data_IF_867109757454
#
_entry.id   IF_867109757454
#
_cell.length_a   1.000
_cell.length_b   1.000
_cell.length_c   1.000
_cell.angle_alpha   90.00
_cell.angle_beta   90.00
_cell.angle_gamma   90.00
#
_symmetry.space_group_name_H-M   'P 1'
#
loop_
_entity.id
_entity.type
_entity.pdbx_description
1 polymer ?
#
# COMPACT_ATOMS: atom_id res chain seq x y z
N UNK A 1 -41.81 -17.94 -19.91
CA UNK A 1 -41.61 -16.22 -18.92
C UNK A 1 -40.60 -16.01 -17.63
N UNK A 2 -40.72 -17.15 -16.50
CA UNK A 2 -39.51 -17.19 -15.78
C UNK A 2 -37.80 -17.78 -16.28
N UNK A 3 -37.70 -18.74 -17.26
CA UNK A 3 -36.77 -18.98 -17.84
C UNK A 3 -35.76 -17.69 -18.56
N UNK A 4 -36.52 -16.72 -18.89
CA UNK A 4 -35.98 -16.01 -19.71
C UNK A 4 -35.64 -14.59 -18.88
N UNK A 5 -36.26 -14.39 -17.61
CA UNK A 5 -35.82 -13.44 -16.88
C UNK A 5 -34.65 -13.78 -15.93
N UNK A 6 -34.65 -15.34 -15.65
CA UNK A 6 -33.41 -15.64 -15.20
C UNK A 6 -32.23 -15.66 -15.96
N UNK A 7 -32.42 -15.95 -16.97
CA UNK A 7 -31.21 -16.31 -18.14
C UNK A 7 -30.55 -14.53 -18.23
N UNK A 8 -31.61 -13.57 -18.20
CA UNK A 8 -30.90 -11.87 -18.04
C UNK A 8 -30.31 -11.67 -17.30
N UNK A 9 -31.06 -12.07 -15.53
CA UNK A 9 -30.41 -11.74 -14.43
C UNK A 9 -29.15 -12.38 -14.20
N UNK A 10 -28.68 -13.87 -14.94
CA UNK A 10 -27.34 -14.37 -14.60
C UNK A 10 -26.45 -13.54 -15.91
N UNK A 11 -26.89 -13.25 -16.18
CA UNK A 11 -25.77 -12.61 -17.86
C UNK A 11 -25.84 -11.10 -17.26
N UNK A 12 -26.58 -10.74 -16.57
CA UNK A 12 -26.63 -8.71 -15.87
C UNK A 12 -25.37 -9.39 -14.75
N UNK A 13 -25.47 -10.40 -13.54
CA UNK A 13 -24.60 -10.70 -12.31
C UNK A 13 -23.00 -11.45 -13.23
N UNK A 14 -23.09 -11.83 -14.19
CA UNK A 14 -22.10 -12.19 -14.79
C UNK A 14 -21.39 -11.04 -15.27
N UNK A 15 -21.40 -10.08 -15.91
CA UNK A 15 -21.75 -8.66 -16.43
C UNK A 15 -20.86 -7.54 -15.19
N UNK A 16 -21.63 -8.21 -13.98
CA UNK A 16 -21.25 -7.11 -13.07
C UNK A 16 -20.12 -7.84 -12.05
N UNK A 17 -20.20 -9.22 -12.33
CA UNK A 17 -18.62 -9.98 -11.45
C UNK A 17 -17.70 -9.25 -12.68
N UNK A 18 -17.39 -9.60 -13.69
CA UNK A 18 -16.36 -9.13 -14.75
C UNK A 18 -16.33 -7.55 -14.72
N UNK A 19 -17.13 -6.93 -14.49
CA UNK A 19 -16.99 -5.70 -14.15
C UNK A 19 -16.28 -5.25 -12.71
N UNK A 20 -16.45 -6.36 -11.58
CA UNK A 20 -16.16 -5.87 -10.48
C UNK A 20 -14.21 -6.84 -10.17
N UNK A 21 -14.88 -7.51 -10.86
CA UNK A 21 -12.93 -8.08 -11.31
C UNK A 21 -12.39 -7.18 -12.03
N UNK A 22 -12.59 -6.60 -13.32
CA UNK A 22 -12.13 -5.75 -13.91
C UNK A 22 -11.55 -4.76 -13.10
N UNK A 23 -12.44 -3.93 -12.55
CA UNK A 23 -12.20 -2.82 -11.74
C UNK A 23 -10.98 -3.20 -10.49
N UNK A 24 -11.20 -4.05 -10.02
CA UNK A 24 -10.00 -4.80 -9.04
C UNK A 24 -8.71 -4.61 -9.57
N UNK A 25 -8.99 -5.83 -10.82
CA UNK A 25 -7.81 -6.03 -11.62
C UNK A 25 -7.05 -4.69 -11.93
N UNK A 26 -7.96 -4.05 -12.83
CA UNK A 26 -7.30 -2.81 -12.94
C UNK A 26 -6.59 -2.27 -11.49
N UNK A 27 -7.04 -2.05 -10.34
CA UNK A 27 -6.34 -1.11 -9.10
C UNK A 27 -4.75 -2.15 -8.81
N UNK A 28 -5.13 -3.94 -9.05
CA UNK A 28 -3.72 -4.35 -8.66
C UNK A 28 -3.10 -4.42 -9.60
N UNK A 29 -3.45 -4.51 -11.12
CA UNK A 29 -2.35 -4.45 -12.08
C UNK A 29 -1.62 -3.02 -12.80
N UNK A 30 -3.12 -2.11 -12.62
CA UNK A 30 -2.04 -1.00 -12.82
C UNK A 30 -0.75 -0.19 -12.30
N UNK A 31 -0.68 -1.34 -11.50
CA UNK A 31 0.86 -1.37 -10.65
C UNK A 31 1.99 -1.98 -11.07
N UNK A 32 1.55 -2.49 -12.49
CA UNK A 32 2.55 -3.44 -12.89
C UNK A 32 2.92 -3.50 -14.63
N UNK A 33 2.31 -2.96 -15.30
CA UNK A 33 3.04 -2.84 -16.70
C UNK A 33 3.02 -1.21 -16.89
N UNK A 34 3.66 -0.70 -17.39
CA UNK A 34 3.72 0.73 -18.41
C UNK A 34 4.86 1.69 -17.37
N UNK A 35 6.10 1.40 -17.51
CA UNK A 35 6.70 2.64 -17.34
C UNK A 35 6.31 4.05 -17.37
N UNK A 36 6.06 5.23 -16.86
CA UNK A 36 6.55 6.37 -17.25
C UNK A 36 5.69 7.21 -18.10
N UNK A 37 4.81 7.11 -18.35
CA UNK A 37 3.70 7.99 -18.68
C UNK A 37 3.56 8.63 -18.17
N UNK A 38 4.36 9.97 -18.20
CA UNK A 38 4.01 11.59 -17.14
C UNK A 38 2.65 11.37 -16.94
N UNK A 39 2.08 11.25 -14.86
CA UNK A 39 1.03 11.80 -14.82
C UNK A 39 0.95 13.54 -15.06
N UNK A 40 0.41 13.87 -16.17
CA UNK A 40 0.10 14.79 -16.46
C UNK A 40 -0.12 16.05 -15.50
N UNK A 41 0.29 16.91 -15.50
CA UNK A 41 1.06 17.27 -13.64
C UNK A 41 -0.33 17.85 -12.96
N UNK A 42 -1.30 17.08 -12.56
CA UNK A 42 -2.19 17.67 -11.58
C UNK A 42 -2.11 18.70 -10.65
N UNK A 43 -2.51 20.06 -11.38
CA UNK A 43 -2.27 21.11 -11.00
C UNK A 43 -2.31 21.52 -9.30
N UNK A 44 -3.18 20.52 -8.74
CA UNK A 44 -3.62 20.48 -7.51
C UNK A 44 -1.55 20.40 -6.55
N UNK A 45 -1.26 19.38 -7.33
CA UNK A 45 -0.13 19.19 -6.48
C UNK A 45 1.26 19.42 -7.60
N UNK A 46 1.66 20.72 -6.83
CA UNK A 46 3.24 21.31 -8.02
C UNK A 46 4.19 20.24 -7.21
N UNK A 47 4.69 20.08 -8.71
CA UNK A 47 6.14 18.96 -8.42
C UNK A 47 6.92 20.00 -7.88
N UNK A 48 7.92 18.83 -6.75
CA UNK A 48 9.02 19.44 -6.68
C UNK A 48 10.29 18.79 -7.26
N UNK A 49 11.63 19.85 -7.36
CA UNK A 49 12.83 19.74 -7.82
C UNK A 49 13.33 17.99 -8.10
N UNK A 50 14.39 18.08 -9.09
CA UNK A 50 14.50 16.44 -9.17
C UNK A 50 15.63 16.22 -7.82
N UNK A 51 16.03 17.15 -6.94
CA UNK A 51 16.85 16.20 -5.65
C UNK A 51 16.06 16.32 -4.44
N UNK A 52 15.09 16.45 -4.34
CA UNK A 52 13.90 16.53 -3.19
C UNK A 52 13.14 15.11 -3.78
N UNK A 53 12.50 14.98 -5.32
CA UNK A 53 11.74 13.80 -5.79
C UNK A 53 12.86 12.27 -5.77
N UNK A 54 14.02 12.80 -5.96
CA UNK A 54 15.09 10.94 -5.70
C UNK A 54 14.46 10.89 -4.17
N UNK A 55 15.12 11.72 -3.08
CA UNK A 55 15.03 11.32 -2.04
C UNK A 55 13.55 10.94 -1.14
N UNK A 56 12.54 11.64 -1.91
CA UNK A 56 11.16 11.50 -1.31
C UNK A 56 10.88 10.18 -2.30
N UNK A 57 11.25 9.58 -3.09
CA UNK A 57 10.67 8.21 -3.86
C UNK A 57 11.67 7.18 -2.77
N UNK A 58 13.11 7.68 -2.64
CA UNK A 58 13.63 6.92 -1.41
C UNK A 58 12.90 6.33 -0.22
N UNK A 59 12.40 7.65 0.50
CA UNK A 59 11.18 7.63 1.51
C UNK A 59 10.10 6.84 1.55
N UNK A 60 9.31 6.99 0.17
CA UNK A 60 8.11 6.14 -0.24
C UNK A 60 8.16 4.90 -0.35
N UNK A 61 9.25 4.73 -1.05
CA UNK A 61 10.01 2.43 -0.97
C UNK A 61 10.16 2.46 0.23
N UNK A 62 10.73 3.25 1.20
CA UNK A 62 11.13 2.73 2.55
C UNK A 62 10.16 2.85 3.44
N UNK A 63 8.92 3.35 3.23
CA UNK A 63 7.49 3.10 4.12
C UNK A 63 6.49 1.94 3.58
N UNK A 64 6.95 1.60 2.16
CA UNK A 64 6.11 0.22 1.56
C UNK A 64 6.94 -0.65 2.07
N UNK A 65 7.87 -0.76 2.54
CA UNK A 65 8.85 -2.44 3.17
C UNK A 65 9.06 -2.58 4.08
N UNK A 66 8.75 -0.88 4.75
CA UNK A 66 8.63 -1.39 6.40
C UNK A 66 7.12 -1.69 6.71
N UNK A 67 5.96 -1.10 5.73
CA UNK A 67 4.40 -2.03 6.06
C UNK A 67 4.53 -3.07 5.65
N UNK A 68 5.01 -3.78 4.18
CA UNK A 68 5.05 -5.16 4.15
C UNK A 68 5.76 -5.93 4.83
N UNK A 69 7.54 -5.45 5.73
CA UNK A 69 7.73 -6.01 6.82
C UNK A 69 6.48 -6.45 7.94
N UNK A 70 6.24 -5.29 8.76
CA UNK A 70 5.57 -5.21 9.75
C UNK A 70 3.98 -6.14 9.77
N UNK A 71 3.64 -5.78 8.68
CA UNK A 71 1.84 -6.70 8.01
C UNK A 71 2.21 -8.13 8.25
N UNK A 72 3.03 -9.04 7.91
CA UNK A 72 3.21 -9.94 8.50
C UNK A 72 4.11 -10.65 9.86
N UNK A 73 3.45 -9.78 10.78
CA UNK A 73 3.98 -9.79 12.47
C UNK A 73 2.53 -10.78 13.13
N UNK A 74 2.84 -11.45 13.79
CA UNK A 74 2.19 -11.92 14.53
C UNK A 74 1.38 -11.62 15.57
N UNK A 75 1.49 -10.20 15.73
CA UNK A 75 0.25 -8.98 16.73
C UNK A 75 0.81 -7.91 16.36
N UNK A 76 0.28 -6.91 16.95
CA UNK A 76 -0.20 -5.28 16.79
C UNK A 76 1.57 -4.30 17.01
N UNK A 77 1.48 -5.28 18.28
CA UNK A 77 2.76 -4.80 19.18
C UNK A 77 4.20 -4.94 18.26
N UNK A 78 3.78 -6.20 18.00
CA UNK A 78 4.89 -6.96 16.78
C UNK A 78 5.30 -6.06 15.90
N UNK A 79 3.70 -5.76 15.10
CA UNK A 79 3.73 -5.08 13.75
C UNK A 79 4.33 -3.74 14.15
N UNK A 80 3.86 -3.05 15.06
CA UNK A 80 4.78 -1.50 15.32
C UNK A 80 5.72 -1.41 15.50
N UNK A 81 6.36 -2.35 16.44
CA UNK A 81 7.80 -2.09 16.56
C UNK A 81 8.36 -2.90 15.76
N UNK A 82 8.41 -3.80 13.99
CA UNK A 82 8.67 -4.24 13.21
C UNK A 82 8.90 -2.70 12.32
N UNK A 83 7.66 -1.96 12.29
CA UNK A 83 7.52 -0.69 11.16
C UNK A 83 8.62 -0.41 11.82
N UNK A 84 8.50 0.43 13.29
CA UNK A 84 9.38 1.62 13.49
C UNK A 84 11.14 1.05 13.31
N UNK A 85 11.35 -0.27 13.58
CA UNK A 85 12.50 -0.28 13.21
C UNK A 85 12.93 -0.26 11.95
N UNK A 86 12.11 -0.70 11.08
CA UNK A 86 12.87 -0.84 9.47
C UNK A 86 12.67 0.66 8.90
N UNK A 87 11.48 1.96 9.56
CA UNK A 87 11.54 3.30 9.42
C UNK A 87 12.60 3.67 9.84
N UNK A 88 12.84 3.81 11.07
CA UNK A 88 14.58 4.44 11.69
C UNK A 88 15.68 4.05 11.23
N UNK A 89 16.08 3.19 10.73
CA UNK A 89 16.63 2.63 9.84
C UNK A 89 17.16 2.96 8.45
N UNK A 90 15.63 3.50 7.87
CA UNK A 90 15.43 4.16 6.38
C UNK A 90 15.47 5.43 6.50
N UNK A 91 15.03 6.40 7.57
CA UNK A 91 14.98 8.06 7.85
C UNK A 91 16.54 8.10 7.12
N UNK A 92 16.06 9.29 6.19
CA UNK A 92 17.50 10.44 5.55
C UNK A 92 17.06 11.99 6.38
N UNK A 93 18.13 12.41 7.00
CA UNK A 93 17.96 13.24 7.62
C UNK A 93 17.90 14.94 5.73
N UNK A 94 18.46 14.32 5.03
CA UNK A 94 18.96 15.19 3.87
C UNK A 94 17.66 15.51 3.14
N UNK A 95 16.62 14.67 3.49
CA UNK A 95 15.14 14.73 2.43
C UNK A 95 14.34 16.23 3.39
N UNK A 96 14.69 16.55 4.54
CA UNK A 96 13.76 17.25 5.46
C UNK A 96 14.83 18.71 4.81
N UNK A 97 16.19 18.56 4.81
CA UNK A 97 16.74 20.16 4.35
C UNK A 97 16.70 19.97 2.63
N UNK A 98 16.75 19.07 1.74
CA UNK A 98 16.83 19.74 0.78
C UNK A 98 14.95 20.03 0.22
N UNK A 99 14.13 19.26 1.09
CA UNK A 99 13.09 19.57 0.41
C UNK A 99 12.05 20.88 0.98
N UNK A 100 12.29 21.22 1.89
CA UNK A 100 12.35 22.42 3.15
C UNK A 100 13.09 23.67 1.78
N UNK A 101 14.01 23.44 0.92
CA UNK A 101 14.47 24.81 0.49
C UNK A 101 13.26 25.13 -0.95
N UNK A 102 12.63 24.09 -1.18
CA UNK A 102 11.59 24.28 -2.39
C UNK A 102 10.72 24.42 -1.77
N UNK A 103 9.13 25.24 -2.84
CA UNK A 103 8.21 26.16 -2.50
C UNK A 103 6.95 25.24 -2.21
N UNK A 104 7.40 23.84 -2.90
CA UNK A 104 6.58 22.63 -2.96
C UNK A 104 6.75 21.86 -2.01
N UNK A 105 7.71 21.59 -1.37
CA UNK A 105 8.69 20.57 -0.66
C UNK A 105 8.10 20.15 0.88
N UNK A 106 7.46 21.71 1.72
CA UNK A 106 6.90 21.13 2.67
C UNK A 106 5.46 20.83 2.55
N UNK A 107 4.67 20.76 1.46
CA UNK A 107 3.29 19.75 1.09
C UNK A 107 3.55 18.66 0.67
N UNK A 108 4.89 18.35 0.11
CA UNK A 108 5.32 17.16 0.11
C UNK A 108 5.66 16.36 1.27
N UNK A 109 6.60 17.16 2.05
CA UNK A 109 7.11 16.55 3.35
C UNK A 109 5.38 16.33 4.18
N UNK A 110 4.71 16.91 4.17
CA UNK A 110 3.56 16.76 5.16
C UNK A 110 2.38 15.62 4.28
N UNK A 111 2.94 15.67 2.93
CA UNK A 111 2.09 14.49 2.55
C UNK A 111 2.37 13.26 2.92
N UNK A 112 4.13 13.12 2.89
CA UNK A 112 4.64 11.67 3.43
C UNK A 112 4.77 11.55 4.65
N UNK A 113 4.75 12.49 5.45
CA UNK A 113 4.14 12.37 6.89
C UNK A 113 2.73 11.87 7.54
N UNK A 114 1.50 11.94 6.76
CA UNK A 114 0.41 11.07 6.39
C UNK A 114 0.64 10.03 5.77
N UNK A 115 1.28 9.53 4.36
CA UNK A 115 1.66 7.95 4.43
C UNK A 115 1.74 7.16 5.11
N UNK A 116 2.92 7.59 5.78
CA UNK A 116 4.02 7.22 6.84
C UNK A 116 2.90 6.48 7.68
N UNK A 117 2.15 7.26 8.65
CA UNK A 117 0.88 7.39 9.73
C UNK A 117 0.05 6.36 8.98
N UNK A 118 -0.60 6.21 8.20
CA UNK A 118 -1.29 5.77 6.95
C UNK A 118 -0.80 4.24 7.11
N UNK A 119 0.36 4.15 6.52
CA UNK A 119 1.33 3.04 6.20
C UNK A 119 1.19 2.21 7.59
N UNK A 120 1.40 3.10 9.08
CA UNK A 120 1.65 2.24 10.25
C UNK A 120 0.73 1.06 10.42
N UNK A 121 -0.74 2.35 10.93
CA UNK A 121 -1.96 1.89 11.08
C UNK A 121 -2.29 0.85 9.89
N UNK A 122 -2.18 1.05 9.05
CA UNK A 122 -2.71 -0.47 8.47
C UNK A 122 -1.74 -1.52 8.62
N UNK A 123 -0.58 -2.03 8.98
CA UNK A 123 0.56 -2.70 8.96
C UNK A 123 -0.16 -3.52 10.22
N UNK A 124 -0.44 -2.27 11.30
CA UNK A 124 -1.19 -2.64 12.66
C UNK A 124 -2.31 -3.34 12.59
N UNK A 125 -3.51 -2.87 11.66
CA UNK A 125 -4.88 -3.20 11.33
C UNK A 125 -4.20 -4.87 10.69
N UNK A 126 -3.42 -4.90 9.62
CA UNK A 126 -2.99 -6.45 8.76
C UNK A 126 -3.05 -7.58 9.85
N UNK A 127 -1.75 -6.75 10.59
CA UNK A 127 -1.21 -8.22 11.67
C UNK A 127 -2.27 -8.71 12.54
N UNK A 128 -3.32 -7.69 12.92
CA UNK A 128 -4.18 -7.73 13.55
C UNK A 128 -5.34 -9.09 12.87
N UNK A 129 -5.53 -8.32 12.41
CA UNK A 129 -7.02 -9.52 11.21
C UNK A 129 -6.07 -10.67 11.02
N UNK A 130 -5.34 -10.10 10.47
CA UNK A 130 -4.94 -11.47 9.18
C UNK A 130 -4.38 -12.90 10.85
N UNK A 131 -4.30 -12.62 11.92
CA UNK A 131 -3.35 -13.35 13.06
C UNK A 131 -4.28 -14.64 13.08
N UNK A 132 -5.87 -14.38 13.20
CA UNK A 132 -6.15 -16.04 13.39
C UNK A 132 -6.17 -16.83 12.34
N UNK A 133 -6.47 -16.28 10.86
CA UNK A 133 -6.53 -16.72 9.58
C UNK A 133 -5.01 -17.54 9.46
N UNK A 134 -3.91 -16.83 10.21
CA UNK A 134 -2.47 -17.06 10.03
C UNK A 134 -2.30 -18.31 11.36
N UNK A 135 -2.63 -18.19 12.14
CA UNK A 135 -2.47 -19.23 13.07
C UNK A 135 -3.66 -20.73 12.54
N UNK A 136 -4.50 -20.33 12.27
CA UNK A 136 -5.14 -21.63 11.17
C UNK A 136 -4.07 -22.26 9.89
N UNK A 137 -3.65 -21.64 9.26
CA UNK A 137 -2.80 -21.68 8.09
C UNK A 137 -1.75 -22.18 9.27
N UNK A 138 -0.98 -21.97 9.94
CA UNK A 138 0.16 -22.67 10.58
C UNK A 138 0.02 -23.50 10.90
N UNK A 139 -1.03 -24.36 11.94
CA UNK A 139 -1.76 -25.31 12.12
C UNK A 139 -1.57 -26.49 11.70
N UNK A 140 -1.46 -26.50 10.19
CA UNK A 140 -1.51 -27.62 9.04
C UNK A 140 0.00 -27.60 8.69
N UNK A 141 0.76 -26.97 9.44
CA UNK A 141 1.98 -26.97 9.33
C UNK A 141 3.10 -28.03 9.79
N UNK A 142 2.54 -27.35 11.44
CA UNK A 142 3.05 -27.40 12.88
C UNK A 142 2.87 -28.87 13.37
N UNK A 143 1.68 -29.83 12.72
CA UNK A 143 0.97 -30.78 13.31
C UNK A 143 2.03 -32.35 12.21
N UNK A 144 3.19 -31.70 11.63
CA UNK A 144 3.68 -33.11 11.79
C UNK A 144 4.80 -33.30 12.35
N UNK A 145 4.75 -34.76 13.60
CA UNK A 145 5.91 -34.78 14.21
C UNK A 145 6.83 -35.64 13.58
N UNK A 146 7.82 -35.36 13.34
CA UNK A 146 9.07 -37.08 12.56
C UNK A 146 9.09 -38.02 13.88
#
# INVERSE_FOLDING_TARGET
MTRVVYGAYVVVVAAFVVSNIAQVASTVFSGREGGSEAAAADPRFPKVGPACAKLFEEQVQAIEKARQAASSEASAEAAKARYESERSAARSPDLERTCSAEPSGTDALASLARLDRQAESESVRSATELRSVRLAAQSFISGHPK
#
